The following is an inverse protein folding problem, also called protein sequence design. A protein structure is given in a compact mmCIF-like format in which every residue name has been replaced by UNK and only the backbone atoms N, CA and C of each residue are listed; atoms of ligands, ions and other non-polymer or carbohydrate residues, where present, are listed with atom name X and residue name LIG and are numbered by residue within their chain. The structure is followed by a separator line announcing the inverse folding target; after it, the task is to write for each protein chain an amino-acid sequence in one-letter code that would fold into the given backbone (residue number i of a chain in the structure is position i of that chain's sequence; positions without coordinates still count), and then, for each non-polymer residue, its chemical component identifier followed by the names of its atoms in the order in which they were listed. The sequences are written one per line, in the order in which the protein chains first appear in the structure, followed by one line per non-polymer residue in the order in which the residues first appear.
data_IF_913055714946
#
_entry.id   IF_913055714946
#
_cell.length_a   1.000
_cell.length_b   1.000
_cell.length_c   1.000
_cell.angle_alpha   90.00
_cell.angle_beta   90.00
_cell.angle_gamma   90.00
#
_symmetry.space_group_name_H-M   'P 1'
#
loop_
_entity.id
_entity.type
_entity.pdbx_description
1 polymer ?
#
# COMPACT_ATOMS: atom_id res chain seq x y z
N UNK A 1 29.59 50.84 6.60
CA UNK A 1 28.61 50.44 6.99
C UNK A 1 28.05 49.04 6.32
N UNK A 2 28.62 48.12 7.32
CA UNK A 2 28.14 46.97 7.28
C UNK A 2 28.34 46.27 5.96
N UNK A 3 29.66 45.35 5.70
CA UNK A 3 29.30 43.74 6.10
C UNK A 3 28.26 42.76 5.56
N UNK A 4 28.72 41.41 5.19
CA UNK A 4 30.10 40.90 4.81
C UNK A 4 29.72 39.32 3.81
N UNK A 5 30.43 39.28 2.89
CA UNK A 5 30.29 38.42 2.07
C UNK A 5 31.48 37.39 3.05
N UNK A 6 30.73 36.01 3.32
CA UNK A 6 31.75 34.81 3.48
C UNK A 6 31.52 33.92 2.59
N UNK A 7 32.79 32.91 2.68
CA UNK A 7 33.03 32.16 1.10
C UNK A 7 32.86 30.78 1.59
N UNK A 8 31.69 30.00 1.52
CA UNK A 8 31.38 28.60 1.83
C UNK A 8 30.44 28.35 1.05
N UNK A 9 30.32 28.15 -0.30
CA UNK A 9 29.24 26.62 -0.48
C UNK A 9 29.26 25.35 -0.39
N UNK A 10 28.36 25.43 0.83
CA UNK A 10 27.66 24.24 1.42
C UNK A 10 26.73 23.50 0.93
N UNK A 11 26.31 22.47 0.37
CA UNK A 11 25.13 21.56 -0.05
C UNK A 11 25.01 21.31 1.17
N UNK A 12 23.79 21.01 1.94
CA UNK A 12 23.49 20.42 3.02
C UNK A 12 23.68 18.80 2.80
N UNK A 13 24.19 18.20 3.56
CA UNK A 13 24.31 16.97 3.54
C UNK A 13 23.49 16.84 4.60
N UNK A 14 22.47 15.94 4.28
CA UNK A 14 21.52 15.56 4.86
C UNK A 14 22.27 14.55 6.01
N UNK A 15 22.22 15.02 7.18
CA UNK A 15 22.38 13.85 8.38
C UNK A 15 22.53 12.37 8.55
N UNK A 16 23.22 11.47 9.32
CA UNK A 16 22.74 10.52 9.39
C UNK A 16 21.65 9.95 9.77
N UNK A 17 20.55 9.40 9.17
CA UNK A 17 19.44 8.98 9.59
C UNK A 17 19.17 7.84 10.34
N UNK A 18 18.91 7.84 11.47
CA UNK A 18 19.05 6.46 12.42
C UNK A 18 17.91 5.76 11.85
N UNK A 19 17.92 4.93 11.43
CA UNK A 19 17.13 3.72 10.64
C UNK A 19 17.00 2.88 11.95
N UNK A 20 17.52 2.91 13.17
CA UNK A 20 17.24 1.96 14.26
C UNK A 20 15.86 2.52 14.84
N UNK A 21 15.85 3.89 14.81
CA UNK A 21 14.64 4.23 15.72
C UNK A 21 13.01 3.74 14.63
N UNK A 22 13.27 4.01 13.56
CA UNK A 22 12.02 3.28 12.39
C UNK A 22 11.40 2.10 12.35
N UNK A 23 12.91 0.98 12.85
CA UNK A 23 12.45 -0.28 12.82
C UNK A 23 11.99 -0.83 13.87
N UNK A 24 12.43 0.04 14.78
CA UNK A 24 11.63 -0.34 16.58
C UNK A 24 10.20 0.31 16.29
N UNK A 25 9.69 1.01 15.96
CA UNK A 25 8.41 1.37 16.04
C UNK A 25 7.47 0.78 14.88
N UNK A 26 7.95 0.09 13.55
CA UNK A 26 7.84 -0.68 12.78
C UNK A 26 7.43 -2.02 13.59
N UNK A 27 8.52 -2.77 14.69
CA UNK A 27 7.93 -4.19 15.38
C UNK A 27 6.88 -3.57 16.20
N UNK A 28 6.53 -2.74 16.90
CA UNK A 28 5.55 -2.37 17.84
C UNK A 28 4.09 -2.01 17.04
N UNK A 29 4.31 -1.68 15.62
CA UNK A 29 2.85 -1.50 15.06
C UNK A 29 2.23 -2.84 14.56
N UNK A 30 3.24 -4.16 13.85
CA UNK A 30 3.36 -5.58 13.86
C UNK A 30 2.81 -6.14 14.76
N UNK A 31 3.18 -5.60 16.30
CA UNK A 31 1.83 -6.24 17.21
C UNK A 31 0.93 -5.78 17.59
N UNK A 32 0.96 -4.51 17.39
CA UNK A 32 -0.34 -4.18 17.85
C UNK A 32 -1.90 -4.47 16.87
N UNK A 33 -0.83 -4.77 15.36
CA UNK A 33 -1.66 -5.47 14.54
C UNK A 33 -2.35 -6.80 14.37
N UNK A 34 -1.78 -7.77 14.81
CA UNK A 34 -1.24 -8.96 15.64
C UNK A 34 -2.39 -9.16 16.95
N UNK A 35 -2.46 -8.35 17.82
CA UNK A 35 -3.41 -8.04 18.82
C UNK A 35 -4.69 -8.25 18.38
N UNK A 36 -4.73 -6.98 17.38
CA UNK A 36 -6.26 -7.02 16.60
C UNK A 36 -6.77 -8.35 15.92
N UNK A 37 -6.02 -8.56 15.08
CA UNK A 37 -6.24 -9.31 14.42
C UNK A 37 -6.44 -11.32 15.06
N UNK A 38 -5.63 -11.38 16.66
CA UNK A 38 -5.33 -12.91 16.56
C UNK A 38 -4.97 -13.82 15.94
N UNK A 39 -4.93 -14.79 16.35
CA UNK A 39 -4.71 -16.11 15.57
C UNK A 39 -5.66 -16.18 14.53
N UNK A 40 -5.79 -15.69 13.41
CA UNK A 40 -6.31 -15.70 12.16
C UNK A 40 -5.91 -16.29 10.74
N UNK A 41 -6.90 -17.07 10.38
CA UNK A 41 -6.09 -17.68 8.71
C UNK A 41 -6.85 -16.40 7.42
N UNK A 42 -6.37 -16.55 6.52
CA UNK A 42 -7.10 -15.43 5.54
C UNK A 42 -8.06 -16.38 5.00
N UNK A 43 -7.98 -17.65 4.46
CA UNK A 43 -9.13 -18.16 4.40
C UNK A 43 -10.58 -18.28 5.20
N UNK A 44 -10.10 -18.02 6.79
CA UNK A 44 -11.40 -17.85 7.16
C UNK A 44 -12.41 -16.75 7.41
N UNK A 45 -11.66 -16.10 6.86
CA UNK A 45 -12.05 -14.23 6.84
C UNK A 45 -13.62 -14.64 6.52
N UNK A 46 -14.66 -13.78 6.84
CA UNK A 46 -15.97 -13.48 6.53
C UNK A 46 -16.41 -12.84 5.15
N UNK A 47 -14.86 -12.25 4.45
CA UNK A 47 -14.51 -11.32 3.42
C UNK A 47 -13.09 -12.12 2.90
N UNK A 48 -13.71 -12.22 1.32
CA UNK A 48 -12.29 -12.92 0.83
C UNK A 48 -11.47 -11.66 0.12
N UNK A 49 -10.42 -12.10 1.08
CA UNK A 49 -8.70 -10.89 1.36
C UNK A 49 -7.87 -11.73 0.14
N UNK A 50 -7.21 -10.66 -0.66
CA UNK A 50 -5.65 -10.82 -0.65
C UNK A 50 -5.18 -9.86 -0.12
N UNK A 51 -3.66 -10.12 0.32
CA UNK A 51 -2.79 -9.24 0.46
C UNK A 51 -1.80 -9.41 -0.56
N UNK A 52 -1.20 -8.33 -0.75
CA UNK A 52 -0.56 -8.10 -2.55
C UNK A 52 1.20 -7.95 -1.86
N UNK A 53 2.16 -8.61 -2.38
CA UNK A 53 3.37 -8.28 -1.63
C UNK A 53 4.21 -8.24 -3.26
N UNK A 54 5.62 -7.84 -3.01
CA UNK A 54 6.49 -7.86 -3.98
C UNK A 54 7.40 -8.95 -3.54
N UNK A 55 7.86 -10.15 -4.65
CA UNK A 55 8.88 -10.71 -4.60
C UNK A 55 10.29 -9.99 -4.89
N UNK A 56 11.15 -9.73 -3.92
CA UNK A 56 12.35 -8.98 -4.16
C UNK A 56 13.53 -9.47 -4.42
N UNK A 57 13.11 -10.69 -5.19
CA UNK A 57 14.23 -11.76 -5.66
C UNK A 57 13.65 -11.74 -7.10
N UNK A 58 12.19 -11.82 -7.54
CA UNK A 58 11.93 -12.40 -8.81
C UNK A 58 11.70 -11.27 -9.52
N UNK A 59 11.39 -9.87 -9.02
CA UNK A 59 10.75 -8.87 -8.83
C UNK A 59 9.37 -9.21 -9.85
N UNK A 60 8.81 -9.47 -8.96
CA UNK A 60 7.15 -10.13 -9.31
C UNK A 60 6.19 -9.60 -8.10
N UNK A 61 4.98 -9.60 -8.57
CA UNK A 61 3.76 -9.32 -8.03
C UNK A 61 3.49 -11.27 -7.00
N UNK A 62 3.45 -10.73 -5.40
CA UNK A 62 2.81 -11.93 -5.22
C UNK A 62 1.52 -11.93 -4.39
N UNK A 63 0.18 -12.54 -4.93
CA UNK A 63 -1.03 -12.72 -4.11
C UNK A 63 -1.41 -13.54 -2.85
N UNK A 64 -1.38 -12.93 -1.71
CA UNK A 64 -1.13 -14.41 -0.43
C UNK A 64 -2.56 -13.82 -0.35
N UNK A 65 -2.98 -15.34 -0.29
CA UNK A 65 -4.53 -15.68 -0.18
C UNK A 65 -5.38 -16.93 0.39
N UNK A 66 -3.82 -17.36 1.27
CA UNK A 66 -3.89 -18.62 1.94
C UNK A 66 -3.03 -18.48 3.19
N UNK A 67 -3.48 -18.92 4.35
CA UNK A 67 -2.66 -18.87 5.32
C UNK A 67 -2.35 -17.94 6.68
N UNK A 68 -1.41 -17.63 7.76
CA UNK A 68 -1.85 -16.51 8.49
C UNK A 68 -1.90 -15.18 8.30
N UNK A 69 -2.91 -14.31 8.36
CA UNK A 69 -3.17 -13.50 8.00
C UNK A 69 -1.80 -11.96 8.32
N UNK A 70 -1.09 -12.60 9.79
CA UNK A 70 -0.12 -11.72 10.68
C UNK A 70 0.95 -11.65 9.75
N UNK A 71 1.07 -12.80 9.10
CA UNK A 71 2.39 -12.84 8.18
C UNK A 71 1.86 -12.55 6.88
N UNK A 72 0.93 -12.41 6.25
CA UNK A 72 0.36 -11.65 4.92
C UNK A 72 0.64 -10.58 5.00
N UNK A 73 -0.21 -9.62 6.28
CA UNK A 73 -0.11 -8.23 6.34
C UNK A 73 1.46 -8.08 6.33
N UNK A 74 2.06 -8.49 7.56
CA UNK A 74 3.69 -7.88 7.48
C UNK A 74 4.32 -8.05 6.56
N UNK A 75 4.16 -9.08 5.57
CA UNK A 75 4.74 -8.89 4.17
C UNK A 75 4.25 -8.05 3.13
N UNK A 76 3.34 -7.66 3.21
CA UNK A 76 2.34 -6.33 2.24
C UNK A 76 3.08 -5.41 2.83
N UNK A 77 3.39 -4.98 4.10
CA UNK A 77 3.57 -3.32 4.59
C UNK A 77 5.28 -3.64 4.45
N UNK A 78 5.70 -4.19 3.70
CA UNK A 78 7.48 -4.51 4.07
C UNK A 78 8.44 -3.41 3.74
N UNK A 79 8.22 -2.63 3.93
CA UNK A 79 8.50 -0.97 3.57
C UNK A 79 9.85 -0.94 3.43
N UNK A 80 10.71 -1.26 2.14
CA UNK A 80 12.29 -1.16 2.39
C UNK A 80 12.85 0.12 2.90
N UNK A 81 13.69 -0.28 3.76
CA UNK A 81 14.31 1.01 4.45
C UNK A 81 13.51 1.04 6.20
N UNK A 82 12.35 0.71 6.08
CA UNK A 82 11.14 1.01 7.36
C UNK A 82 11.19 -0.17 7.98
N UNK A 83 10.18 -1.55 7.33
CA UNK A 83 10.06 -2.76 7.93
C UNK A 83 10.89 -3.50 6.80
N UNK A 84 11.53 -4.49 7.77
CA UNK A 84 12.49 -5.64 6.96
C UNK A 84 11.58 -6.53 6.09
N UNK A 85 12.51 -6.79 4.64
CA UNK A 85 11.53 -7.52 4.41
C UNK A 85 10.99 -9.34 4.85
N UNK A 86 10.10 -9.33 4.70
CA UNK A 86 9.39 -10.85 5.43
C UNK A 86 10.03 -12.25 4.08
N UNK A 87 10.66 -13.36 5.20
CA UNK A 87 10.51 -14.39 4.42
C UNK A 87 9.57 -15.21 4.68
N UNK A 88 8.43 -15.57 3.61
CA UNK A 88 7.82 -16.01 4.00
C UNK A 88 7.79 -17.27 2.54
N UNK A 89 7.17 -19.15 2.68
CA UNK A 89 7.38 -19.81 1.88
C UNK A 89 8.71 -19.94 1.32
N UNK A 90 9.81 -19.37 1.46
CA UNK A 90 11.11 -19.46 0.78
C UNK A 90 11.09 -18.44 -0.20
N UNK A 91 10.28 -17.18 0.05
CA UNK A 91 10.08 -15.84 -1.33
C UNK A 91 10.64 -14.47 -0.01
N UNK A 92 11.52 -13.63 -0.32
CA UNK A 92 12.06 -12.75 0.20
C UNK A 92 11.15 -11.48 -0.24
N UNK A 93 9.71 -11.30 0.44
CA UNK A 93 8.97 -10.61 0.26
C UNK A 93 8.85 -8.94 0.77
N UNK A 94 8.50 -8.40 -0.04
CA UNK A 94 8.29 -6.82 0.38
C UNK A 94 7.37 -6.07 0.22
N UNK A 95 6.68 -4.54 0.43
CA UNK A 95 5.66 -4.44 0.27
C UNK A 95 5.27 -4.38 -1.06
N UNK A 96 3.62 -4.31 -1.16
CA UNK A 96 3.04 -4.67 -2.24
C UNK A 96 3.42 -3.26 -3.30
N UNK A 97 2.92 -1.96 -2.37
CA UNK A 97 3.06 -0.86 -3.30
C UNK A 97 4.73 -0.42 -4.01
N UNK A 98 5.44 -1.63 -4.06
CA UNK A 98 6.62 -1.17 -4.98
C UNK A 98 6.39 -1.87 -6.37
N UNK A 99 5.33 -2.40 -6.78
CA UNK A 99 5.22 -3.25 -8.06
C UNK A 99 3.35 -2.84 -8.27
N UNK A 100 2.55 -3.13 -7.26
CA UNK A 100 0.93 -2.95 -7.20
C UNK A 100 0.17 -1.52 -6.36
N UNK A 101 0.91 -0.36 -6.64
CA UNK A 101 0.10 0.36 -5.90
C UNK A 101 -1.60 0.94 -5.51
N UNK A 102 -2.35 0.11 -6.37
CA UNK A 102 -3.85 -0.09 -6.42
C UNK A 102 -4.27 -1.38 -7.00
N UNK A 103 -4.06 -2.45 -6.19
CA UNK A 103 -3.90 -3.35 -6.88
C UNK A 103 -5.48 -4.15 -7.42
N UNK A 104 -5.62 -3.56 -8.98
CA UNK A 104 -6.87 -3.83 -9.77
C UNK A 104 -6.45 -5.43 -10.30
N UNK A 105 -5.17 -5.88 -10.42
CA UNK A 105 -5.11 -7.37 -10.88
C UNK A 105 -5.73 -8.37 -10.19
N UNK A 106 -5.73 -8.47 -8.87
CA UNK A 106 -6.15 -9.74 -7.81
C UNK A 106 -7.76 -9.48 -7.75
N UNK A 107 -8.45 -8.14 -8.17
CA UNK A 107 -9.79 -8.45 -8.13
C UNK A 107 -10.75 -8.56 -9.56
N UNK A 108 -9.66 -8.37 -10.82
CA UNK A 108 -9.97 -8.48 -12.34
C UNK A 108 -10.82 -9.87 -12.35
N UNK A 109 -10.19 -10.98 -11.95
CA UNK A 109 -11.41 -11.93 -11.65
C UNK A 109 -12.74 -12.21 -10.82
N UNK A 110 -12.63 -11.12 -9.91
CA UNK A 110 -14.02 -11.31 -8.63
C UNK A 110 -15.32 -10.80 -9.54
N UNK A 111 -16.32 -11.62 -9.34
CA UNK A 111 -17.58 -11.07 -10.03
C UNK A 111 -17.67 -10.51 -9.09
N UNK A 112 -17.87 -8.98 -9.63
CA UNK A 112 -18.59 -7.79 -8.62
C UNK A 112 -19.59 -7.00 -9.32
N UNK A 113 -20.43 -6.34 -9.14
CA UNK A 113 -21.10 -5.58 -9.43
C UNK A 113 -20.66 -4.31 -9.51
N UNK A 114 -19.77 -3.85 -8.57
CA UNK A 114 -19.52 -2.83 -8.60
C UNK A 114 -17.84 -2.80 -7.62
N UNK A 115 -17.04 -1.98 -8.38
CA UNK A 115 -15.48 -2.54 -7.90
C UNK A 115 -15.06 -1.23 -7.23
N UNK A 116 -14.70 -0.72 -6.00
CA UNK A 116 -14.26 0.39 -5.35
C UNK A 116 -13.02 1.09 -5.33
N UNK A 117 -12.33 1.48 -5.66
CA UNK A 117 -10.53 1.45 -5.76
C UNK A 117 -10.48 2.97 -4.78
N UNK A 118 -9.31 2.87 -3.47
CA UNK A 118 -9.53 4.03 -2.83
C UNK A 118 -7.78 3.99 -3.19
N UNK A 119 -7.40 5.17 -3.38
CA UNK A 119 -6.40 5.75 -4.09
C UNK A 119 -5.88 7.21 -3.37
N UNK A 120 -4.20 7.19 -2.29
CA UNK A 120 -4.08 8.10 -1.04
C UNK A 120 -3.31 8.43 -1.91
N UNK A 121 -2.62 8.54 -3.27
CA UNK A 121 -1.92 9.62 -3.69
C UNK A 121 -2.34 10.52 -4.28
N UNK A 122 -1.62 11.67 -3.38
CA UNK A 122 -2.71 12.78 -3.38
C UNK A 122 -2.74 13.77 -4.81
N UNK A 123 -3.40 13.49 -5.80
CA UNK A 123 -3.30 14.64 -6.74
C UNK A 123 -2.84 16.34 -6.19
N UNK A 124 -1.94 16.75 -6.78
CA UNK A 124 -1.74 18.08 -6.85
C UNK A 124 -3.32 18.61 -7.58
N UNK A 125 -4.31 19.12 -6.51
CA UNK A 125 -5.67 19.25 -7.27
C UNK A 125 -5.47 20.34 -8.69
N UNK A 126 -4.27 20.89 -9.26
CA UNK A 126 -4.11 21.57 -10.31
C UNK A 126 -3.79 20.38 -11.89
N UNK A 127 -3.54 19.14 -11.54
CA UNK A 127 -3.23 18.48 -12.63
C UNK A 127 -4.07 17.28 -12.29
N UNK A 128 -5.74 17.43 -12.28
CA UNK A 128 -6.90 16.41 -12.66
C UNK A 128 -6.34 16.51 -14.34
N UNK A 129 -5.58 15.42 -14.80
CA UNK A 129 -6.06 15.51 -16.06
C UNK A 129 -6.97 15.19 -16.73
N UNK A 130 -7.52 16.21 -17.99
CA UNK A 130 -8.87 16.44 -17.85
C UNK A 130 -9.58 15.34 -18.39
N UNK A 131 -10.87 14.53 -18.06
CA UNK A 131 -11.38 13.84 -18.98
C UNK A 131 -11.83 14.49 -19.93
N UNK A 132 -11.21 13.98 -21.33
CA UNK A 132 -12.09 13.71 -22.61
C UNK A 132 -12.94 12.84 -22.33
N UNK A 133 -14.18 12.70 -21.39
CA UNK A 133 -15.25 11.50 -21.27
C UNK A 133 -16.20 12.68 -21.32
N UNK A 134 -16.99 12.77 -22.05
CA UNK A 134 -18.61 13.15 -21.84
C UNK A 134 -19.63 12.51 -20.99
N UNK A 135 -19.38 11.53 -20.52
CA UNK A 135 -20.38 10.85 -19.94
C UNK A 135 -19.83 10.83 -18.30
N UNK A 136 -19.77 11.69 -17.83
CA UNK A 136 -19.45 11.73 -16.34
C UNK A 136 -21.09 12.33 -15.98
N UNK A 137 -21.59 11.05 -15.48
CA UNK A 137 -23.18 11.00 -15.03
C UNK A 137 -23.31 11.19 -13.70
N UNK A 138 -23.22 12.19 -13.34
CA UNK A 138 -23.54 12.66 -11.81
C UNK A 138 -24.37 11.24 -11.01
N UNK A 139 -23.48 10.90 -9.68
CA UNK A 139 -23.73 9.58 -8.59
C UNK A 139 -25.02 9.70 -8.04
N UNK A 140 -25.86 10.57 -8.15
CA UNK A 140 -27.29 10.33 -7.85
C UNK A 140 -28.18 9.43 -8.34
N UNK A 141 -27.87 9.56 -10.08
CA UNK A 141 -28.47 8.39 -10.58
C UNK A 141 -28.68 6.80 -10.61
N UNK A 142 -27.73 6.50 -9.92
CA UNK A 142 -27.41 4.73 -9.53
C UNK A 142 -28.22 4.71 -7.82
N UNK A 143 -27.92 5.83 -7.46
CA UNK A 143 -29.47 5.70 -6.13
C UNK A 143 -30.84 5.74 -6.29
N UNK A 144 -31.11 5.95 -7.26
CA UNK A 144 -32.27 6.02 -7.51
C UNK A 144 -33.26 4.83 -8.58
N UNK A 145 -32.22 4.21 -8.92
CA UNK A 145 -32.87 2.78 -9.68
C UNK A 145 -33.21 1.49 -8.49
N UNK A 146 -34.82 1.83 -9.16
CA UNK A 146 -35.21 0.87 -8.41
C UNK A 146 -34.11 -0.73 -9.12
N UNK A 147 -33.61 -1.01 -8.19
CA UNK A 147 -33.51 -2.70 -8.43
C UNK A 147 -34.37 -3.49 -9.12
N UNK A 148 -34.34 -3.87 -9.86
CA UNK A 148 -35.13 -4.90 -11.08
C UNK A 148 -34.52 -6.17 -11.10
N UNK A 149 -35.25 -7.07 -10.20
CA UNK A 149 -35.12 -8.17 -10.25
C UNK A 149 -35.42 -8.88 -11.51
#
# INVERSE_FOLDING_TARGET
MGTDFDSAGGIATAGPVDHRSGILRAEKILDAVRDIIGEATIEQLPIPYTAVATDLITGKSVWLQRGPLDAAIRASIAIPGVIAPHVLDGRLLGDGGILDPLPMAPIAAVNADLTIAVSLAGGDPGTAAAPGDPERRPTSEWLDRPARC
#
